data_IF_625634636005
#
_entry.id   IF_625634636005
#
_cell.length_a   1.000
_cell.length_b   1.000
_cell.length_c   1.000
_cell.angle_alpha   90.00
_cell.angle_beta   90.00
_cell.angle_gamma   90.00
#
_symmetry.space_group_name_H-M   'P 1'
#
loop_
_entity.id
_entity.type
_entity.pdbx_description
1 polymer ?
#
# COMPACT_ATOMS: atom_id res chain seq x y z
N UNK A 1 38.87 5.56 -6.67
CA UNK A 1 37.19 5.66 -6.90
C UNK A 1 36.56 7.11 -6.21
N UNK A 2 35.55 7.58 -7.03
CA UNK A 2 34.72 8.63 -6.83
C UNK A 2 33.81 8.54 -5.44
N UNK A 3 33.73 9.12 -4.35
CA UNK A 3 33.17 9.16 -3.31
C UNK A 3 31.37 10.12 -3.67
N UNK A 4 30.78 9.27 -3.80
CA UNK A 4 29.54 10.34 -4.09
C UNK A 4 28.74 11.00 -3.02
N UNK A 5 28.64 9.90 -1.69
CA UNK A 5 27.85 10.59 -1.07
C UNK A 5 28.61 11.26 0.45
N UNK A 6 27.76 12.20 1.28
CA UNK A 6 28.51 12.98 2.40
C UNK A 6 29.38 11.35 3.00
N UNK A 7 30.33 12.04 3.97
CA UNK A 7 31.28 11.36 4.40
C UNK A 7 30.67 10.64 5.59
N UNK A 8 29.90 11.18 6.34
CA UNK A 8 29.34 10.96 7.73
C UNK A 8 28.51 9.34 7.36
N UNK A 9 27.78 9.00 5.99
CA UNK A 9 27.13 7.63 5.47
C UNK A 9 28.22 6.71 5.37
N UNK A 10 29.51 6.85 5.46
CA UNK A 10 30.77 5.73 5.88
C UNK A 10 30.14 5.26 7.51
N UNK A 11 29.74 5.61 7.79
CA UNK A 11 30.42 5.46 9.76
C UNK A 11 29.06 5.19 10.07
N UNK A 12 27.73 5.80 9.44
CA UNK A 12 26.26 5.61 9.81
C UNK A 12 25.90 3.87 8.98
N UNK A 13 26.84 2.84 9.09
CA UNK A 13 26.50 1.47 8.58
C UNK A 13 26.45 0.65 9.70
N UNK A 14 25.61 -0.15 9.76
CA UNK A 14 26.03 -1.75 9.90
C UNK A 14 27.84 -2.02 10.31
N UNK A 15 27.73 -2.93 11.32
CA UNK A 15 29.15 -3.71 11.47
C UNK A 15 28.86 -5.00 10.07
N UNK A 16 30.29 -5.84 9.91
CA UNK A 16 29.86 -6.81 9.15
C UNK A 16 29.25 -7.81 9.80
N UNK A 17 29.06 -7.98 11.21
CA UNK A 17 29.01 -9.51 12.47
C UNK A 17 27.22 -9.16 12.10
N UNK A 18 26.12 -7.32 12.62
CA UNK A 18 25.54 -7.35 12.72
C UNK A 18 24.71 -7.55 10.88
N UNK A 19 25.21 -6.63 10.08
CA UNK A 19 24.63 -6.82 9.02
C UNK A 19 24.30 -8.69 8.19
N UNK A 20 25.80 -9.09 8.56
CA UNK A 20 25.24 -10.92 8.21
C UNK A 20 24.48 -11.69 9.20
N UNK A 21 24.67 -11.91 10.68
CA UNK A 21 23.27 -11.78 10.95
C UNK A 21 21.89 -11.12 10.60
N UNK A 22 21.43 -9.96 10.74
CA UNK A 22 20.00 -9.69 10.05
C UNK A 22 19.94 -10.15 8.54
N UNK A 23 20.86 -10.39 8.15
CA UNK A 23 20.65 -10.78 6.00
C UNK A 23 20.93 -12.36 6.31
N UNK A 24 20.89 -12.60 7.13
CA UNK A 24 20.62 -14.54 7.36
C UNK A 24 19.24 -15.11 8.06
N UNK A 25 18.94 -13.68 9.30
CA UNK A 25 17.55 -14.28 9.32
C UNK A 25 16.61 -14.07 8.61
N UNK A 26 16.34 -12.99 7.71
CA UNK A 26 15.73 -12.65 7.16
C UNK A 26 15.34 -13.82 5.60
N UNK A 27 16.70 -13.77 5.79
CA UNK A 27 16.57 -15.26 4.42
C UNK A 27 16.16 -16.46 4.82
N UNK A 28 16.15 -16.72 6.57
CA UNK A 28 15.68 -17.56 7.05
C UNK A 28 14.13 -17.42 7.06
N UNK A 29 13.41 -16.63 7.42
CA UNK A 29 12.11 -16.20 7.70
C UNK A 29 11.47 -16.26 6.08
N UNK A 30 12.14 -15.59 5.23
CA UNK A 30 11.45 -16.09 3.90
C UNK A 30 11.59 -17.20 3.48
N UNK A 31 12.68 -18.44 3.88
CA UNK A 31 12.45 -19.79 3.08
C UNK A 31 11.47 -20.66 3.94
N UNK A 32 11.41 -20.43 5.28
CA UNK A 32 10.20 -20.98 6.22
C UNK A 32 8.83 -20.30 5.15
N UNK A 33 8.67 -19.08 5.45
CA UNK A 33 7.69 -18.52 5.00
C UNK A 33 7.16 -19.21 3.32
N UNK A 34 7.81 -19.54 2.46
CA UNK A 34 7.88 -20.09 1.12
C UNK A 34 7.72 -21.49 0.98
N UNK A 35 7.91 -22.38 2.09
CA UNK A 35 7.66 -23.68 2.48
C UNK A 35 6.10 -24.35 3.38
N UNK A 36 6.21 -22.96 3.78
CA UNK A 36 4.34 -23.18 4.85
C UNK A 36 3.60 -22.20 3.91
N UNK A 37 3.21 -22.70 2.63
CA UNK A 37 1.78 -22.21 2.05
C UNK A 37 0.77 -22.45 2.63
N UNK A 38 -0.50 -21.09 2.78
CA UNK A 38 -1.69 -21.35 3.03
C UNK A 38 -2.44 -21.12 1.69
N UNK A 39 -3.70 -22.13 1.91
CA UNK A 39 -4.11 -22.44 0.94
C UNK A 39 -5.63 -21.63 1.22
N UNK A 40 -6.31 -20.65 0.19
CA UNK A 40 -7.05 -20.07 0.34
C UNK A 40 -8.18 -20.71 -0.30
N UNK A 41 -9.28 -20.58 0.35
CA UNK A 41 -10.09 -20.78 -1.01
C UNK A 41 -11.34 -19.59 -1.60
N UNK A 42 -11.25 -20.06 -3.00
CA UNK A 42 -11.25 -19.32 -4.22
C UNK A 42 -12.65 -18.72 -4.05
N UNK A 43 -13.84 -19.45 -3.93
CA UNK A 43 -14.87 -18.69 -3.76
C UNK A 43 -15.39 -17.77 -3.08
N UNK A 44 -15.08 -18.65 -1.90
CA UNK A 44 -15.43 -17.92 -0.73
C UNK A 44 -14.85 -16.63 -0.39
N UNK A 45 -13.33 -16.62 -0.72
CA UNK A 45 -12.55 -16.01 -0.33
C UNK A 45 -13.33 -14.42 -1.44
N UNK A 46 -13.75 -14.82 -2.71
CA UNK A 46 -13.99 -13.64 -3.71
C UNK A 46 -15.49 -13.38 -3.82
N UNK A 47 -16.18 -14.57 -2.66
CA UNK A 47 -17.97 -13.79 -2.79
C UNK A 47 -17.77 -13.02 -1.74
N UNK A 48 -16.93 -12.92 -0.23
CA UNK A 48 -16.26 -12.08 0.51
C UNK A 48 -16.14 -10.75 0.37
N UNK A 49 -15.45 -10.62 -0.55
CA UNK A 49 -14.75 -9.62 -1.25
C UNK A 49 -15.76 -8.89 -2.37
N UNK A 50 -16.48 -9.27 -3.18
CA UNK A 50 -17.83 -8.85 -3.65
C UNK A 50 -18.93 -8.36 -2.69
N UNK A 51 -19.29 -9.04 -1.94
CA UNK A 51 -20.27 -8.74 -0.72
C UNK A 51 -19.75 -6.95 -0.03
N UNK A 52 -18.69 -7.35 -0.13
CA UNK A 52 -18.01 -5.59 0.43
C UNK A 52 -17.88 -4.40 -0.51
N UNK A 53 -17.28 -4.74 -1.82
CA UNK A 53 -17.86 -3.95 -2.34
C UNK A 53 -18.82 -3.51 -3.51
N UNK A 54 -19.92 -4.65 -3.69
CA UNK A 54 -21.31 -4.13 -3.59
C UNK A 54 -22.07 -3.46 -2.50
N UNK A 55 -21.94 -3.22 -1.09
CA UNK A 55 -22.34 -3.04 -0.20
C UNK A 55 -21.79 -2.06 0.96
N UNK A 56 -20.98 -0.99 0.26
CA UNK A 56 -19.61 -0.80 1.67
C UNK A 56 -20.29 0.28 2.39
N UNK A 57 -21.49 1.35 1.84
CA UNK A 57 -21.67 2.02 2.70
C UNK A 57 -23.16 1.41 4.13
N UNK A 58 -23.72 0.42 3.60
CA UNK A 58 -24.49 -0.24 4.12
C UNK A 58 -24.29 -1.07 5.28
N UNK A 59 -22.48 -1.70 5.16
CA UNK A 59 -21.94 -2.73 6.16
C UNK A 59 -21.08 -1.82 7.22
N UNK A 60 -20.78 -0.73 6.79
CA UNK A 60 -19.52 -0.12 7.54
C UNK A 60 -19.55 1.45 7.57
N UNK A 61 -19.54 1.87 8.92
CA UNK A 61 -19.71 2.88 8.90
C UNK A 61 -17.94 3.88 8.73
N UNK A 62 -17.66 5.05 7.75
CA UNK A 62 -16.90 5.61 7.09
C UNK A 62 -16.30 6.40 7.81
N UNK A 63 -16.67 6.58 8.83
CA UNK A 63 -16.68 8.02 10.32
C UNK A 63 -15.31 7.20 11.23
N UNK A 64 -14.69 5.91 10.74
CA UNK A 64 -13.85 5.80 12.02
C UNK A 64 -12.57 5.04 10.59
N UNK A 65 -11.03 5.24 11.27
CA UNK A 65 -10.66 4.17 10.53
C UNK A 65 -10.36 3.00 11.09
N UNK A 66 -11.11 2.24 11.30
CA UNK A 66 -11.50 0.59 11.76
C UNK A 66 -12.58 0.41 10.61
N UNK A 67 -13.33 1.61 10.44
CA UNK A 67 -14.78 1.63 10.10
C UNK A 67 -14.47 1.10 7.96
N UNK A 68 -13.35 2.02 8.01
CA UNK A 68 -13.05 2.04 6.21
C UNK A 68 -11.99 0.56 6.09
N UNK A 69 -11.51 0.19 7.34
CA UNK A 69 -10.84 -0.99 6.36
C UNK A 69 -11.44 -1.96 5.82
N UNK A 70 -12.40 -2.26 6.00
CA UNK A 70 -12.80 -3.76 5.03
C UNK A 70 -13.00 -2.86 3.41
N UNK A 71 -13.44 -1.62 3.03
CA UNK A 71 -12.80 -1.45 2.10
C UNK A 71 -11.86 -1.17 1.15
N UNK A 72 -11.17 -1.07 2.39
CA UNK A 72 -9.67 -0.41 1.77
C UNK A 72 -8.94 -1.83 1.45
N UNK A 73 -9.24 -2.81 2.42
CA UNK A 73 -8.71 -4.21 2.28
C UNK A 73 -9.32 -4.72 0.89
N UNK A 74 -10.61 -4.31 0.68
CA UNK A 74 -11.15 -5.19 -0.56
C UNK A 74 -10.75 -4.27 -1.70
N UNK A 75 -10.41 -3.28 -2.10
CA UNK A 75 -9.59 -2.18 -3.08
C UNK A 75 -8.39 -2.84 -3.03
N UNK A 76 -7.68 -2.95 -2.06
CA UNK A 76 -5.93 -3.66 -2.43
C UNK A 76 -6.38 -4.85 -2.65
N UNK A 77 -7.17 -6.22 -2.39
CA UNK A 77 -7.19 -7.55 -2.28
C UNK A 77 -7.25 -7.19 -4.28
N UNK A 78 -8.58 -6.35 -4.95
CA UNK A 78 -8.85 -6.61 -5.96
C UNK A 78 -8.10 -6.23 -6.97
N UNK A 79 -7.28 -5.24 -6.63
CA UNK A 79 -6.47 -4.60 -7.58
C UNK A 79 -4.47 -5.36 -7.54
N UNK A 80 -4.50 -5.82 -6.31
CA UNK A 80 -3.06 -6.28 -5.48
C UNK A 80 -2.09 -5.55 -5.16
N UNK A 81 -2.54 -3.89 -5.15
CA UNK A 81 -1.73 -2.70 -4.61
C UNK A 81 -1.57 -2.67 -3.23
N UNK A 82 -0.62 -1.93 -2.79
CA UNK A 82 0.24 -1.62 -1.24
C UNK A 82 -0.78 -0.11 -0.63
N UNK A 83 -1.19 -0.96 0.06
CA UNK A 83 -2.07 0.01 1.65
C UNK A 83 -1.68 1.80 1.17
N UNK A 84 -0.42 1.87 1.39
CA UNK A 84 -0.04 3.37 0.61
C UNK A 84 -0.73 4.25 -0.49
N UNK A 85 -0.40 3.24 -1.56
CA UNK A 85 -1.02 3.38 -3.00
C UNK A 85 -2.46 3.73 -3.04
N UNK A 86 -3.14 2.56 -2.56
CA UNK A 86 -4.94 2.04 -2.32
C UNK A 86 -5.02 3.93 -1.54
N UNK A 87 -4.69 3.81 -0.25
CA UNK A 87 -5.01 4.70 1.00
C UNK A 87 -4.74 6.41 0.45
N UNK A 88 -3.40 6.80 -0.40
CA UNK A 88 -3.12 7.93 -0.75
C UNK A 88 -2.16 8.49 -1.82
N UNK A 89 -1.33 7.61 -2.10
CA UNK A 89 -0.50 8.51 -3.36
C UNK A 89 -0.91 7.53 -4.90
N UNK A 90 -1.69 6.40 -4.89
CA UNK A 90 -1.52 5.92 -5.85
C UNK A 90 -2.98 6.21 -6.96
N UNK A 91 -2.52 7.18 -8.28
CA UNK A 91 -2.99 7.37 -9.22
C UNK A 91 -3.80 6.13 -9.77
N UNK A 92 -5.12 6.29 -10.58
CA UNK A 92 -5.99 4.60 -10.85
C UNK A 92 -6.89 5.33 -12.17
N UNK A 93 -6.72 5.14 -13.58
CA UNK A 93 -7.52 5.71 -14.78
C UNK A 93 -8.09 4.39 -15.27
N UNK A 94 -9.78 4.30 -15.62
CA UNK A 94 -10.01 3.34 -16.52
C UNK A 94 -9.54 3.41 -17.90
N UNK A 95 -9.54 1.92 -18.03
CA UNK A 95 -8.38 1.82 -19.36
C UNK A 95 -9.06 0.40 -20.11
N UNK A 96 -10.21 -0.38 -19.18
CA UNK A 96 -10.69 -1.29 -20.01
C UNK A 96 -12.11 -1.91 -18.65
N UNK A 97 -12.75 -2.56 -19.04
CA UNK A 97 -13.36 -3.49 -18.07
C UNK A 97 -12.81 -4.20 -16.99
N UNK A 98 -11.18 -4.91 -16.72
CA UNK A 98 -10.62 -5.37 -16.07
C UNK A 98 -9.54 -4.90 -15.71
N UNK A 99 -9.17 -3.98 -16.38
CA UNK A 99 -7.43 -2.88 -16.26
C UNK A 99 -7.73 -1.62 -16.29
N UNK A 100 -6.74 -1.35 -15.47
CA UNK A 100 -6.67 0.47 -15.05
C UNK A 100 -5.37 0.56 -15.41
N UNK A 101 -5.10 1.66 -15.70
CA UNK A 101 -3.80 2.13 -15.66
C UNK A 101 -3.51 3.08 -14.17
N UNK A 102 -2.22 2.26 -13.91
CA UNK A 102 -1.64 2.62 -12.93
C UNK A 102 -0.47 3.86 -12.46
N UNK A 103 -0.54 4.83 -11.64
CA UNK A 103 0.80 5.62 -11.64
C UNK A 103 0.89 5.38 -9.97
N UNK A 104 2.32 6.11 -9.86
CA UNK A 104 2.47 6.51 -7.84
C UNK A 104 2.75 5.15 -7.28
N UNK A 105 3.33 4.15 -8.22
CA UNK A 105 4.47 2.79 -7.62
C UNK A 105 5.27 3.36 -6.32
N UNK A 106 5.01 3.04 -4.98
CA UNK A 106 5.52 3.38 -3.81
C UNK A 106 6.78 2.27 -3.70
N UNK A 107 8.02 2.83 -3.41
CA UNK A 107 9.24 1.80 -2.94
C UNK A 107 10.48 2.10 -4.10
N UNK A 108 10.56 3.20 -5.11
CA UNK A 108 11.00 2.94 -5.92
C UNK A 108 12.35 4.60 -5.56
N UNK A 109 13.24 3.61 -5.83
CA UNK A 109 14.83 4.79 -5.33
C UNK A 109 14.83 5.91 -6.14
N UNK A 110 14.63 6.24 -7.00
CA UNK A 110 14.70 7.30 -7.80
C UNK A 110 14.28 7.27 -9.30
N UNK A 111 13.02 6.74 -9.86
CA UNK A 111 12.50 6.59 -10.55
C UNK A 111 11.23 8.06 -10.65
N UNK A 112 11.04 7.85 -11.98
CA UNK A 112 10.11 9.26 -12.30
C UNK A 112 8.79 8.68 -11.83
N UNK A 113 7.67 9.79 -10.53
CA UNK A 113 6.85 9.14 -10.50
C UNK A 113 5.50 9.17 -11.45
N UNK A 114 5.68 9.40 -12.31
CA UNK A 114 4.63 9.47 -13.87
C UNK A 114 4.74 8.80 -14.43
N UNK A 115 5.63 7.31 -14.51
CA UNK A 115 5.39 6.02 -15.19
C UNK A 115 4.10 5.46 -15.05
N UNK A 116 3.27 5.25 -15.66
CA UNK A 116 2.16 4.74 -15.67
C UNK A 116 2.68 3.08 -15.76
N UNK A 117 1.48 2.18 -15.90
CA UNK A 117 1.31 1.13 -15.64
C UNK A 117 -0.04 0.72 -15.74
N UNK A 118 -0.52 -0.55 -16.77
CA UNK A 118 -1.66 -0.84 -17.00
C UNK A 118 -1.68 -2.56 -15.79
N UNK A 119 -2.53 -2.51 -15.27
CA UNK A 119 -2.84 -3.60 -14.01
C UNK A 119 -4.48 -3.97 -13.96
N UNK A 120 -4.22 -4.99 -13.61
CA UNK A 120 -5.63 -5.67 -13.60
C UNK A 120 -6.46 -5.55 -12.47
N UNK A 121 -7.77 -5.88 -12.90
CA UNK A 121 -8.64 -5.42 -11.43
C UNK A 121 -9.45 -6.96 -11.54
N UNK A 122 -9.64 -7.50 -10.33
CA UNK A 122 -10.57 -8.42 -10.27
C UNK A 122 -11.86 -8.41 -10.13
N UNK A 123 -12.47 -6.80 -10.28
CA UNK A 123 -13.81 -6.28 -10.36
C UNK A 123 -13.66 -5.40 -11.54
N UNK A 124 -15.35 -4.77 -12.37
CA UNK A 124 -15.30 -4.01 -13.20
C UNK A 124 -14.52 -3.04 -12.61
N UNK A 125 -13.25 -2.17 -13.41
CA UNK A 125 -12.68 -1.28 -13.54
C UNK A 125 -13.18 0.43 -12.74
N UNK A 126 -14.55 0.74 -13.55
CA UNK A 126 -15.20 1.57 -13.40
C UNK A 126 -15.70 1.92 -11.57
N UNK A 127 -16.27 0.38 -11.27
CA UNK A 127 -16.79 0.28 -9.93
C UNK A 127 -15.78 0.45 -9.19
N UNK A 128 -14.15 -0.09 -9.31
CA UNK A 128 -12.63 -0.22 -8.46
C UNK A 128 -12.79 1.12 -8.64
N UNK A 129 -12.56 1.92 -9.50
CA UNK A 129 -12.17 3.60 -9.33
C UNK A 129 -13.45 4.42 -8.43
N UNK A 130 -13.92 4.57 -8.67
CA UNK A 130 -15.79 4.78 -8.10
C UNK A 130 -15.77 4.84 -6.22
N UNK A 131 -15.36 3.59 -5.99
CA UNK A 131 -15.04 2.87 -4.51
C UNK A 131 -14.02 3.86 -4.31
N UNK A 132 -12.94 4.00 -5.05
CA UNK A 132 -11.61 4.48 -4.32
C UNK A 132 -11.93 5.71 -4.35
N UNK A 133 -12.15 6.21 -4.50
CA UNK A 133 -13.07 7.98 -4.52
C UNK A 133 -13.58 8.09 -3.39
N UNK A 134 -14.33 7.35 -3.18
CA UNK A 134 -15.82 6.95 -1.54
C UNK A 134 -14.46 6.57 -0.90
N UNK A 135 -13.88 5.73 -0.74
CA UNK A 135 -12.67 5.77 0.31
C UNK A 135 -11.76 6.64 0.57
N UNK A 136 -11.37 7.56 -0.30
CA UNK A 136 -10.48 8.62 0.12
C UNK A 136 -11.27 9.65 0.33
N UNK A 137 -12.27 9.95 0.00
CA UNK A 137 -13.66 10.84 0.90
C UNK A 137 -14.06 10.89 1.61
N UNK A 138 -14.03 10.02 2.39
CA UNK A 138 -14.58 9.52 3.78
C UNK A 138 -14.39 10.51 4.79
N UNK A 139 -14.62 10.52 5.81
CA UNK A 139 -14.04 11.41 7.04
C UNK A 139 -12.99 11.20 7.80
N UNK A 140 -13.41 9.66 7.91
CA UNK A 140 -11.69 8.79 8.16
C UNK A 140 -10.20 9.34 7.82
N UNK A 141 -10.55 9.67 6.22
CA UNK A 141 -9.36 9.99 5.25
C UNK A 141 -9.28 11.16 5.45
N UNK A 142 -9.90 12.25 5.92
CA UNK A 142 -10.05 13.59 5.30
C UNK A 142 -8.54 14.37 6.32
N UNK A 143 -8.23 13.22 7.39
CA UNK A 143 -7.08 14.30 7.54
C UNK A 143 -5.77 14.19 7.11
N UNK A 144 -5.86 13.09 6.35
CA UNK A 144 -4.68 12.53 5.63
C UNK A 144 -3.38 13.94 5.66
N UNK A 145 -3.58 15.06 5.08
CA UNK A 145 -3.24 16.00 4.27
C UNK A 145 -2.46 16.49 5.43
N UNK A 146 -2.90 16.14 6.53
CA UNK A 146 -2.07 16.79 8.22
C UNK A 146 -1.35 16.15 8.63
N UNK A 147 -1.82 14.37 8.93
CA UNK A 147 -1.17 13.29 9.06
C UNK A 147 0.41 13.41 8.32
N UNK A 148 0.07 13.68 6.98
CA UNK A 148 2.09 13.36 6.59
C UNK A 148 2.92 14.64 6.99
N UNK A 149 2.10 15.84 7.70
CA UNK A 149 3.05 17.36 8.36
C UNK A 149 4.03 16.19 9.20
N UNK A 150 3.10 15.70 9.74
CA UNK A 150 3.73 15.59 11.36
C UNK A 150 3.90 16.20 12.18
N UNK A 151 3.65 16.01 13.53
CA UNK A 151 3.77 16.50 14.78
C UNK A 151 5.06 17.58 15.01
N UNK A 152 6.10 17.65 14.42
CA UNK A 152 7.01 18.07 14.80
C UNK A 152 8.54 18.23 14.37
N UNK A 153 9.19 18.65 15.18
CA UNK A 153 10.79 18.73 14.77
C UNK A 153 11.37 17.12 15.08
N UNK A 154 10.70 16.40 16.22
CA UNK A 154 11.62 15.46 16.36
C UNK A 154 10.48 13.90 16.14
N UNK A 155 9.76 14.63 15.34
CA UNK A 155 8.80 13.24 14.20
C UNK A 155 10.04 13.26 12.91
N UNK A 156 10.62 12.02 13.09
CA UNK A 156 11.61 11.30 12.04
C UNK A 156 10.78 10.56 10.57
N UNK A 157 9.58 10.09 10.92
CA UNK A 157 9.08 9.43 10.11
C UNK A 157 8.98 10.24 8.93
N UNK A 158 8.67 9.33 7.73
CA UNK A 158 8.82 9.90 5.99
C UNK A 158 6.91 10.31 6.31
N UNK A 159 6.14 11.26 5.43
CA UNK A 159 4.78 10.91 5.09
C UNK A 159 4.16 9.64 4.76
N UNK A 160 5.21 8.46 4.32
CA UNK A 160 4.18 7.32 3.74
C UNK A 160 4.08 6.85 5.19
N UNK A 161 5.39 7.02 6.39
CA UNK A 161 5.59 6.38 7.53
C UNK A 161 4.51 7.02 8.49
N UNK A 162 3.94 7.99 8.45
CA UNK A 162 3.01 8.86 9.07
C UNK A 162 1.73 7.77 9.06
N UNK A 163 1.41 7.92 7.64
CA UNK A 163 0.02 7.12 7.18
C UNK A 163 0.16 5.84 7.51
N UNK A 164 1.13 5.21 8.05
CA UNK A 164 1.51 3.90 8.55
C UNK A 164 1.09 3.88 9.98
N UNK A 165 1.26 4.76 10.51
CA UNK A 165 1.54 4.48 11.71
C UNK A 165 0.15 4.68 12.60
#
# INVERSE_FOLDING_TARGET
QLKVNHEVLYHLQLSPAERTSIQQRWADVLREKKRNVVVIDYPTYMQSIYDILNNPATLFSLNTRSGMAPLAFALAAVSGRRMIEIMFQGEFAVSGKYTVNFSGQAKKRSEDKSVTRTIYTLCEAKLFVELLTELRSCSAASDFDEVVKGYGKDDTRSENGRINA
#
